data_IF_815807769786
#
_entry.id   IF_815807769786
#
_cell.length_a   1.000
_cell.length_b   1.000
_cell.length_c   1.000
_cell.angle_alpha   90.00
_cell.angle_beta   90.00
_cell.angle_gamma   90.00
#
_symmetry.space_group_name_H-M   'P 1'
#
loop_
_entity.id
_entity.type
_entity.pdbx_description
1 polymer ?
#
# COMPACT_ATOMS: atom_id res chain seq x y z
N UNK A 1 -14.74 -5.80 -9.82
CA UNK A 1 -15.26 -4.60 -8.93
C UNK A 1 -13.56 -3.97 -8.35
N UNK A 2 -12.77 -4.46 -8.23
CA UNK A 2 -11.28 -3.31 -7.72
C UNK A 2 -11.03 -2.41 -9.65
N UNK A 3 -10.89 -3.65 -10.50
CA UNK A 3 -10.53 -2.89 -11.34
C UNK A 3 -11.44 -1.93 -12.55
N UNK A 4 -12.60 -1.95 -11.35
CA UNK A 4 -13.81 -0.34 -12.28
C UNK A 4 -13.45 0.90 -11.55
N UNK A 5 -12.02 0.65 -11.01
CA UNK A 5 -11.26 2.11 -10.91
C UNK A 5 -11.00 3.06 -12.23
N UNK A 6 -11.76 4.56 -12.07
CA UNK A 6 -11.46 5.27 -13.47
C UNK A 6 -9.37 5.22 -13.17
N UNK A 7 -9.12 5.28 -14.31
CA UNK A 7 -7.73 6.06 -14.90
C UNK A 7 -7.50 6.87 -15.98
N UNK A 8 -6.35 7.96 -15.90
CA UNK A 8 -6.22 8.79 -16.92
C UNK A 8 -6.27 8.31 -18.00
N UNK A 9 -6.89 8.87 -19.14
CA UNK A 9 -7.70 8.32 -20.33
C UNK A 9 -8.08 6.87 -20.87
N UNK A 10 -8.68 6.33 -19.49
CA UNK A 10 -8.88 5.25 -19.59
C UNK A 10 -7.81 4.04 -19.74
N UNK A 11 -6.58 4.22 -19.16
CA UNK A 11 -5.73 3.06 -19.78
C UNK A 11 -5.50 2.14 -18.68
N UNK A 12 -6.40 2.16 -17.84
CA UNK A 12 -6.23 0.84 -17.16
C UNK A 12 -4.65 0.15 -16.80
N UNK A 13 -3.85 1.35 -16.60
CA UNK A 13 -2.15 1.14 -16.32
C UNK A 13 -1.70 0.37 -15.23
N UNK A 14 -3.04 -0.46 -14.54
CA UNK A 14 -2.58 -0.86 -13.06
C UNK A 14 -1.97 -2.57 -13.59
N UNK A 15 -0.35 -2.61 -12.85
CA UNK A 15 -0.37 -4.25 -13.25
C UNK A 15 0.16 -4.90 -11.82
N UNK A 16 -0.20 -6.30 -11.79
CA UNK A 16 -0.16 -7.19 -10.39
C UNK A 16 0.41 -8.15 -10.15
N UNK A 17 1.11 -8.16 -9.44
CA UNK A 17 2.02 -9.34 -9.22
C UNK A 17 1.16 -10.33 -7.93
N UNK A 18 0.77 -10.78 -7.95
CA UNK A 18 0.13 -11.80 -6.58
C UNK A 18 1.28 -12.75 -6.32
N UNK A 19 1.78 -12.55 -4.82
CA UNK A 19 3.07 -13.84 -3.86
C UNK A 19 2.31 -14.64 -3.04
N UNK A 20 2.60 -15.66 -3.10
CA UNK A 20 2.35 -16.63 -1.81
C UNK A 20 3.44 -17.75 -1.36
N UNK A 21 3.33 -18.46 -0.39
CA UNK A 21 4.28 -19.83 -0.17
C UNK A 21 5.71 -19.18 0.02
N UNK A 22 6.61 -20.01 -0.51
CA UNK A 22 7.78 -19.62 -0.40
C UNK A 22 8.88 -18.09 -0.87
N UNK A 23 7.95 -17.75 -2.38
CA UNK A 23 8.39 -16.69 -2.89
C UNK A 23 7.93 -15.75 -2.04
N UNK A 24 6.41 -15.67 -1.51
CA UNK A 24 6.25 -14.73 -0.30
C UNK A 24 7.55 -14.34 1.08
N UNK A 25 7.65 -15.42 1.18
CA UNK A 25 8.58 -15.45 2.34
C UNK A 25 10.07 -14.93 2.34
N UNK A 26 10.69 -15.12 1.11
CA UNK A 26 11.52 -14.00 -0.17
C UNK A 26 11.22 -12.67 0.17
N UNK A 27 9.99 -12.61 -0.09
CA UNK A 27 9.39 -11.17 -0.05
C UNK A 27 9.87 -10.16 1.55
N UNK A 28 9.08 -11.21 1.92
CA UNK A 28 9.54 -10.43 4.05
C UNK A 28 11.42 -10.43 3.91
N UNK A 29 11.78 -10.91 3.58
CA UNK A 29 13.34 -11.04 4.01
C UNK A 29 13.66 -9.57 3.11
N UNK A 30 13.38 -9.40 2.04
CA UNK A 30 13.88 -7.99 1.86
C UNK A 30 13.06 -7.23 1.74
N UNK A 31 11.93 -6.95 3.05
CA UNK A 31 11.40 -6.02 3.34
C UNK A 31 11.87 -5.79 4.66
N UNK A 32 12.35 -7.03 5.32
CA UNK A 32 13.00 -6.75 6.77
C UNK A 32 14.22 -6.03 6.24
N UNK A 33 15.43 -6.53 5.40
CA UNK A 33 16.24 -5.63 5.25
C UNK A 33 16.32 -4.15 4.69
N UNK A 34 15.19 -4.09 4.30
CA UNK A 34 14.49 -2.70 3.63
C UNK A 34 14.37 -1.54 5.28
N UNK A 35 13.91 -2.89 5.72
CA UNK A 35 13.82 -2.20 7.27
C UNK A 35 14.74 -1.84 7.94
N UNK A 36 15.93 -2.39 8.16
CA UNK A 36 16.91 -2.69 8.38
C UNK A 36 18.45 -1.23 7.85
N UNK A 37 17.78 -1.60 6.30
CA UNK A 37 18.85 0.01 6.22
C UNK A 37 18.82 0.99 6.07
N UNK A 38 17.01 1.53 5.64
CA UNK A 38 16.46 3.18 5.69
C UNK A 38 15.35 2.99 6.30
N UNK A 39 13.74 2.02 6.61
CA UNK A 39 12.84 2.68 7.39
C UNK A 39 12.98 2.59 8.43
N UNK A 40 13.58 1.67 9.56
CA UNK A 40 13.96 1.79 10.77
C UNK A 40 14.29 3.03 11.20
N UNK A 41 15.63 3.40 10.35
CA UNK A 41 16.35 4.85 11.16
C UNK A 41 14.96 6.05 11.15
N UNK A 42 14.09 6.10 10.14
CA UNK A 42 13.30 6.51 9.55
C UNK A 42 11.86 6.70 10.63
N UNK A 43 11.51 5.68 10.88
CA UNK A 43 10.83 5.57 12.21
C UNK A 43 11.06 5.31 13.23
N UNK A 44 11.67 5.44 13.62
CA UNK A 44 12.83 6.11 14.93
C UNK A 44 12.86 7.32 15.08
N UNK A 45 13.47 7.97 13.80
CA UNK A 45 12.89 9.48 13.91
C UNK A 45 11.90 10.38 13.82
N UNK A 46 10.94 9.61 13.58
CA UNK A 46 9.17 10.16 13.11
C UNK A 46 8.73 9.46 15.29
N UNK A 47 9.25 8.45 15.08
CA UNK A 47 8.42 7.75 16.58
C UNK A 47 9.09 8.04 17.52
N UNK A 48 10.06 8.51 17.87
CA UNK A 48 11.32 8.60 19.15
C UNK A 48 10.38 8.44 20.48
N UNK A 49 9.59 9.01 20.65
CA UNK A 49 8.82 9.33 21.69
C UNK A 49 7.52 8.17 21.94
N UNK A 50 7.65 7.32 21.30
CA UNK A 50 6.60 6.36 20.61
C UNK A 50 7.52 4.72 20.68
N UNK A 51 8.42 4.27 21.43
CA UNK A 51 8.61 2.96 21.11
C UNK A 51 7.84 2.23 20.99
N UNK A 52 6.80 1.66 21.47
CA UNK A 52 6.27 0.43 21.12
C UNK A 52 5.57 0.38 19.49
N UNK A 53 5.22 1.44 18.73
CA UNK A 53 5.33 1.83 17.43
C UNK A 53 7.04 1.44 16.79
N UNK A 54 7.63 2.11 17.15
CA UNK A 54 8.70 1.71 16.60
C UNK A 54 9.28 0.12 16.49
N UNK A 55 8.86 -0.35 17.75
CA UNK A 55 9.14 -2.02 17.79
C UNK A 55 7.75 -3.17 16.96
N UNK A 56 6.66 -2.47 17.19
CA UNK A 56 5.63 -2.96 16.44
C UNK A 56 5.43 -2.81 14.67
N UNK A 57 6.32 -1.86 14.35
CA UNK A 57 6.71 -1.61 12.71
C UNK A 57 8.02 -2.34 12.81
N UNK A 58 8.62 -2.66 13.70
CA UNK A 58 9.93 -3.53 13.32
C UNK A 58 9.28 -5.30 13.38
N UNK A 59 8.67 -5.78 13.87
CA UNK A 59 8.28 -6.63 14.02
C UNK A 59 6.97 -7.23 12.74
N UNK A 60 6.11 -6.05 12.43
CA UNK A 60 5.79 -5.98 11.16
C UNK A 60 6.59 -6.43 9.95
N UNK A 61 7.23 -5.69 10.09
CA UNK A 61 8.35 -5.53 9.09
C UNK A 61 8.97 -6.87 8.79
N UNK A 62 9.79 -7.82 9.68
CA UNK A 62 10.20 -8.92 9.91
C UNK A 62 9.16 -10.14 9.60
N UNK A 63 7.78 -10.10 9.24
CA UNK A 63 6.84 -11.39 9.71
C UNK A 63 5.87 -10.65 8.39
N UNK A 64 5.60 -9.30 7.80
CA UNK A 64 4.68 -8.80 7.05
C UNK A 64 3.19 -9.08 8.05
N UNK A 65 3.21 -8.93 9.17
CA UNK A 65 1.99 -9.28 9.96
C UNK A 65 1.51 -10.48 10.26
N UNK A 66 2.43 -11.74 9.45
CA UNK A 66 1.90 -13.08 9.30
C UNK A 66 1.32 -13.24 8.00
N UNK A 67 0.51 -11.82 6.99
CA UNK A 67 -0.41 -11.92 5.82
C UNK A 67 0.25 -13.42 4.80
N UNK A 68 -0.23 -13.94 4.81
CA UNK A 68 -0.11 -15.66 3.48
C UNK A 68 0.27 -14.58 1.94
N UNK A 69 -0.36 -13.40 1.65
CA UNK A 69 -0.17 -13.13 0.65
C UNK A 69 0.07 -11.81 0.62
N UNK A 70 1.11 -11.14 -0.33
CA UNK A 70 1.68 -10.40 -1.07
C UNK A 70 1.05 -9.38 -2.12
N UNK A 71 0.26 -8.63 -2.65
CA UNK A 71 0.24 -8.04 -4.25
C UNK A 71 0.95 -6.94 -4.11
N UNK A 72 1.83 -6.54 -5.26
CA UNK A 72 2.80 -5.97 -6.07
C UNK A 72 1.78 -5.08 -6.62
N UNK A 73 1.38 -3.79 -6.77
CA UNK A 73 1.35 -3.05 -7.79
C UNK A 73 1.56 -1.90 -8.15
N UNK A 74 1.79 -2.34 -9.71
CA UNK A 74 2.68 -1.50 -10.44
C UNK A 74 1.66 -0.60 -11.53
N UNK A 75 2.73 0.38 -11.76
CA UNK A 75 1.65 0.98 -12.97
C UNK A 75 2.97 0.77 -14.07
N UNK A 76 1.91 0.93 -15.35
CA UNK A 76 2.77 0.75 -16.43
C UNK A 76 2.98 2.17 -17.21
N UNK A 77 3.99 2.33 -17.23
CA UNK A 77 4.41 4.11 -18.09
C UNK A 77 3.79 4.18 -19.11
N UNK A 78 3.24 5.47 -19.20
CA UNK A 78 2.75 6.23 -20.49
C UNK A 78 3.12 7.56 -21.03
N UNK A 79 2.30 8.40 -21.27
CA UNK A 79 2.39 9.28 -22.46
C UNK A 79 2.57 10.12 -21.22
N UNK A 80 1.65 10.67 -20.28
CA UNK A 80 1.19 11.17 -19.09
C UNK A 80 2.70 11.02 -18.45
N UNK A 81 1.79 12.15 -17.00
CA UNK A 81 3.16 12.04 -15.41
C UNK A 81 3.03 10.98 -15.08
N UNK A 82 3.93 10.26 -14.15
CA UNK A 82 4.08 9.44 -13.44
C UNK A 82 2.87 10.00 -12.40
N UNK A 83 2.47 10.70 -12.15
CA UNK A 83 1.61 11.51 -10.99
C UNK A 83 0.30 10.74 -11.48
N UNK A 84 0.02 10.85 -12.78
CA UNK A 84 -1.32 10.62 -13.33
C UNK A 84 -1.32 8.92 -13.34
N UNK A 85 0.17 8.13 -13.60
CA UNK A 85 -0.42 6.71 -13.59
C UNK A 85 -0.63 6.13 -12.13
N UNK A 86 0.07 6.97 -11.02
CA UNK A 86 0.52 6.82 -9.43
C UNK A 86 -1.19 6.68 -8.97
N UNK A 87 -2.02 8.05 -9.38
CA UNK A 87 -3.05 8.32 -9.35
C UNK A 87 -4.31 6.85 -9.78
N UNK A 88 -4.37 6.19 -10.91
CA UNK A 88 -4.76 5.46 -11.70
C UNK A 88 -4.74 4.16 -10.57
N UNK A 89 -3.30 4.01 -10.65
CA UNK A 89 -3.11 2.59 -9.62
C UNK A 89 -3.49 2.66 -8.30
N UNK A 90 -3.72 4.06 -7.63
CA UNK A 90 -3.96 4.33 -6.10
C UNK A 90 -5.19 4.00 -6.10
N UNK A 91 -6.18 4.37 -6.81
CA UNK A 91 -7.63 4.29 -7.54
C UNK A 91 -8.10 2.84 -6.78
N UNK A 92 -7.36 2.05 -8.03
CA UNK A 92 -8.03 0.80 -7.75
C UNK A 92 -7.27 -0.13 -6.61
N UNK A 93 -6.37 0.17 -6.08
CA UNK A 93 -5.84 -0.41 -4.89
C UNK A 93 -6.93 -0.02 -3.91
N UNK A 94 -7.33 1.30 -4.14
CA UNK A 94 -8.28 1.55 -2.92
C UNK A 94 -9.60 0.35 -2.64
N UNK A 95 -10.21 0.54 -3.82
CA UNK A 95 -11.16 -0.18 -4.06
C UNK A 95 -11.16 -1.50 -4.04
N UNK A 96 -9.55 -2.16 -4.12
CA UNK A 96 -9.49 -3.51 -3.67
C UNK A 96 -9.32 -3.78 -2.15
N UNK A 97 -9.10 -2.82 -1.04
CA UNK A 97 -8.90 -3.08 -0.01
C UNK A 97 -10.28 -3.12 0.62
N UNK A 98 -10.93 -2.22 -0.06
CA UNK A 98 -12.88 -1.98 0.61
C UNK A 98 -13.49 -3.13 0.35
N UNK A 99 -12.83 -3.62 -0.89
CA UNK A 99 -13.33 -5.44 -1.30
C UNK A 99 -13.29 -6.42 -0.60
N UNK A 100 -11.62 -6.33 -0.13
CA UNK A 100 -10.92 -7.02 0.80
C UNK A 100 -11.68 -7.30 2.42
N UNK A 101 -12.07 -6.18 2.80
CA UNK A 101 -12.31 -5.44 3.64
C UNK A 101 -13.94 -6.36 3.74
N UNK A 102 -15.01 -6.06 2.75
CA UNK A 102 -16.07 -6.16 2.54
C UNK A 102 -16.00 -8.46 2.62
N UNK A 103 -14.95 -8.71 2.01
CA UNK A 103 -14.99 -10.20 2.56
C UNK A 103 -14.28 -10.60 3.52
N UNK A 104 -14.19 -10.20 4.59
CA UNK A 104 -13.60 -10.00 5.65
C UNK A 104 -11.97 -10.43 6.07
N UNK A 105 -11.53 -10.07 4.93
CA UNK A 105 -9.93 -9.91 5.12
C UNK A 105 -9.01 -8.29 5.28
N UNK A 106 -8.12 -8.98 5.73
CA UNK A 106 -7.11 -7.83 6.67
C UNK A 106 -6.46 -7.09 5.34
N UNK A 107 -6.45 -5.91 5.52
CA UNK A 107 -4.37 -5.72 4.20
C UNK A 107 -4.28 -4.48 4.62
N UNK A 108 -2.78 -4.43 4.72
CA UNK A 108 -1.92 -3.18 4.68
C UNK A 108 -1.44 -2.71 3.65
N UNK A 109 -1.54 -1.68 3.40
CA UNK A 109 -1.21 -0.33 2.00
C UNK A 109 0.61 -0.04 2.76
N UNK A 110 1.55 -0.66 1.56
CA UNK A 110 2.61 -0.09 1.87
C UNK A 110 3.54 0.57 1.31
N UNK A 111 3.86 1.44 1.19
CA UNK A 111 4.99 2.60 0.88
C UNK A 111 6.41 2.34 1.16
N UNK A 112 6.68 1.98 2.49
CA UNK A 112 7.79 1.82 2.61
C UNK A 112 8.89 1.13 2.06
N UNK A 113 8.34 -0.47 1.70
CA UNK A 113 9.44 -0.79 0.87
C UNK A 113 9.74 -0.83 -0.62
N UNK A 114 8.90 0.70 -1.29
CA UNK A 114 9.35 1.07 -2.29
C UNK A 114 10.60 1.31 -2.80
N UNK A 115 11.43 1.44 -1.74
CA UNK A 115 12.59 1.70 -1.54
C UNK A 115 13.84 0.50 -1.67
N UNK A 116 13.17 -0.88 -1.96
CA UNK A 116 13.80 -1.86 -2.39
C UNK A 116 13.05 -2.77 -3.86
N UNK A 117 12.90 -1.42 -4.45
CA UNK A 117 12.09 -2.08 -5.84
C UNK A 117 12.83 -2.65 -6.99
N UNK A 118 13.98 -2.66 -6.95
CA UNK A 118 15.24 -2.95 -7.81
C UNK A 118 15.44 -4.75 -7.20
N UNK A 119 14.87 -4.79 -5.88
CA UNK A 119 15.65 -6.28 -5.65
C UNK A 119 14.09 -7.14 -5.60
N UNK A 120 12.89 -6.19 -5.47
CA UNK A 120 11.65 -6.94 -5.41
C UNK A 120 11.96 -7.10 -7.36
N UNK A 121 11.90 -5.80 -8.29
CA UNK A 121 11.82 -6.21 -9.88
C UNK A 121 12.86 -7.77 -10.17
N UNK A 122 13.63 -7.97 -9.27
CA UNK A 122 14.71 -8.43 -9.84
C UNK A 122 14.46 -10.06 -9.35
N UNK A 123 13.51 -10.28 -8.01
CA UNK A 123 13.19 -11.40 -8.13
C UNK A 123 11.65 -12.08 -8.10
N UNK A 124 11.10 -11.38 -9.15
CA UNK A 124 9.78 -11.24 -10.07
C UNK A 124 9.52 -11.45 -11.35
N UNK A 125 10.96 -10.72 -11.53
CA UNK A 125 10.93 -10.51 -13.01
C UNK A 125 10.45 -9.55 -13.68
N UNK A 126 9.82 -8.72 -13.14
CA UNK A 126 9.02 -7.68 -13.51
C UNK A 126 10.72 -6.64 -14.00
N UNK A 127 10.09 -5.65 -15.59
CA UNK A 127 10.62 -4.72 -16.27
C UNK A 127 10.02 -4.09 -16.75
N UNK A 128 10.39 -2.72 -16.77
CA UNK A 128 9.72 -1.75 -17.85
C UNK A 128 8.65 -0.63 -16.70
N UNK A 129 8.32 -1.09 -15.59
CA UNK A 129 7.35 -0.71 -14.92
C UNK A 129 7.56 -0.21 -13.43
N UNK A 130 7.06 0.75 -13.07
CA UNK A 130 6.94 1.21 -12.06
C UNK A 130 6.42 1.24 -10.42
N UNK A 131 6.46 0.21 -9.60
CA UNK A 131 6.16 0.04 -8.43
C UNK A 131 5.79 0.66 -7.59
N UNK A 132 4.15 1.07 -7.30
CA UNK A 132 3.49 2.09 -6.94
C UNK A 132 2.90 1.07 -5.31
N UNK A 133 3.53 0.40 -4.95
CA UNK A 133 2.67 -0.17 -3.49
C UNK A 133 2.57 -1.82 -3.49
N UNK A 134 2.96 -2.33 -2.08
CA UNK A 134 2.63 -3.45 -1.87
C UNK A 134 1.52 -3.59 -0.79
N UNK A 135 0.80 -4.37 -1.17
CA UNK A 135 -0.63 -5.15 0.21
C UNK A 135 -0.19 -6.40 0.15
N UNK A 136 -0.74 -6.25 1.25
CA UNK A 136 -0.52 -7.85 2.35
C UNK A 136 -1.74 -8.12 1.85
N UNK A 137 -2.32 -9.30 2.35
CA UNK A 137 -3.74 -9.30 2.29
C UNK A 137 -3.40 -11.19 3.29
N UNK A 138 -4.65 -11.11 4.25
CA UNK A 138 -4.62 -12.30 4.98
C UNK A 138 -5.86 -12.11 5.92
N UNK A 139 -6.45 -13.20 6.70
CA UNK A 139 -7.28 -13.21 7.54
C UNK A 139 -6.69 -12.23 8.72
N UNK A 140 -7.47 -11.52 9.85
CA UNK A 140 -6.86 -10.63 10.89
C UNK A 140 -6.96 -11.28 12.46
N UNK A 141 -6.79 -11.44 12.85
CA UNK A 141 -6.67 -11.96 14.43
C UNK A 141 -7.36 -11.20 14.93
N UNK A 142 -7.33 -9.57 15.05
CA UNK A 142 -7.62 -8.69 15.75
C UNK A 142 -7.81 -7.67 14.54
N UNK A 143 -9.26 -6.60 15.33
CA UNK A 143 -9.56 -5.23 14.41
C UNK A 143 -9.05 -4.48 15.47
N UNK A 144 -8.11 -3.77 15.21
CA UNK A 144 -7.62 -2.56 15.06
C UNK A 144 -8.38 -1.38 15.45
N UNK A 145 -8.19 -0.44 17.00
CA UNK A 145 -9.18 0.25 16.92
C UNK A 145 -8.79 1.54 16.20
N UNK A 146 -9.71 1.90 15.14
CA UNK A 146 -10.23 2.99 13.91
C UNK A 146 -9.51 4.45 14.74
N UNK A 147 -8.25 4.93 14.36
CA UNK A 147 -8.03 6.22 14.87
C UNK A 147 -8.91 7.33 14.36
N UNK A 148 -9.38 8.23 15.01
CA UNK A 148 -10.09 9.42 15.21
C UNK A 148 -9.85 10.30 13.69
N UNK A 149 -10.40 10.44 12.90
CA UNK A 149 -10.49 11.42 11.60
C UNK A 149 -10.33 12.79 12.12
N UNK A 150 -9.25 13.66 11.65
CA UNK A 150 -8.54 14.96 12.37
C UNK A 150 -9.81 16.00 11.13
N UNK A 151 -10.57 16.55 12.26
CA UNK A 151 -11.33 17.84 11.74
C UNK A 151 -12.01 18.04 10.35
N UNK A 152 -12.56 19.51 10.43
CA UNK A 152 -12.94 19.46 8.52
C UNK A 152 -11.94 19.91 7.74
N UNK A 153 -11.78 18.89 6.69
CA UNK A 153 -10.37 19.15 5.65
C UNK A 153 -11.50 19.29 4.35
N UNK A 154 -12.60 19.53 4.44
CA UNK A 154 -13.05 19.99 3.05
C UNK A 154 -13.76 21.48 2.92
N UNK A 155 -13.15 22.20 2.13
CA UNK A 155 -14.00 23.53 1.92
C UNK A 155 -14.95 23.69 0.68
N UNK A 156 -16.09 23.94 0.85
CA UNK A 156 -16.82 24.06 0.08
C UNK A 156 -17.06 25.34 -0.46
N UNK A 157 -16.86 25.48 -1.91
CA UNK A 157 -17.10 27.07 -2.49
C UNK A 157 -18.04 26.66 -3.51
N UNK A 158 -19.39 27.84 -3.75
CA UNK A 158 -20.48 27.93 -4.47
C UNK A 158 -21.35 26.91 -3.97
N UNK A 159 -21.48 26.45 -2.63
CA UNK A 159 -22.66 25.70 -2.19
C UNK A 159 -23.85 26.61 -1.25
N UNK A 160 -24.97 26.43 -0.98
CA UNK A 160 -25.80 27.55 -0.38
C UNK A 160 -25.27 27.45 1.10
N UNK A 161 -25.05 27.90 1.75
CA UNK A 161 -25.10 28.12 3.30
C UNK A 161 -25.78 27.16 3.80
N UNK A 162 -27.27 26.69 3.43
CA UNK A 162 -28.00 25.63 4.04
C UNK A 162 -28.15 24.39 3.85
N UNK A 163 -27.28 23.43 4.21
CA UNK A 163 -27.04 22.36 4.24
C UNK A 163 -27.90 21.23 4.21
N UNK A 164 -29.32 21.70 3.70
CA UNK A 164 -30.31 20.63 3.70
C UNK A 164 -30.64 19.72 2.36
N UNK A 165 -30.26 18.78 1.84
CA UNK A 165 -30.51 18.20 1.05
C UNK A 165 -31.15 16.66 1.67
#
# INVERSE_FOLDING_TARGET
>A
MAVWAPSGMNRQNWFFVVVAGDLRDRVVEICYQGYLSYIGKKVEKVFSHKPHVVRETRSFFATLGGAPVVIFAYAEPGPESIFTDVQSVSAVIQNMLLLAHERGLGTCWMTGPLNMEEEFNKLLGVDGKKLVALITVGYSDEVPKVPPRRGKKVVYKGFPEDGES
#
